data_IF_170064605978
#
_entry.id   IF_170064605978
#
_cell.length_a   1.000
_cell.length_b   1.000
_cell.length_c   1.000
_cell.angle_alpha   90.00
_cell.angle_beta   90.00
_cell.angle_gamma   90.00
#
_symmetry.space_group_name_H-M   'P 1'
#
loop_
_entity.id
_entity.type
_entity.pdbx_description
1 polymer ?
#
# COMPACT_ATOMS: atom_id res chain seq x y z
N UNK A 1 17.62 -1.59 -1.77
CA UNK A 1 16.80 -1.54 -1.00
C UNK A 1 15.44 -1.90 -1.71
N UNK A 2 14.97 -2.85 -1.04
CA UNK A 2 13.42 -3.40 -1.69
C UNK A 2 12.02 -2.71 -1.25
N UNK A 3 11.22 -2.66 -2.13
CA UNK A 3 10.57 -1.84 -2.61
C UNK A 3 9.63 -1.66 -0.91
N UNK A 4 9.30 -3.39 -0.45
CA UNK A 4 8.79 -2.88 1.10
C UNK A 4 9.54 -2.10 2.07
N UNK A 5 11.01 -2.08 2.07
CA UNK A 5 12.22 -1.27 2.67
C UNK A 5 11.91 0.15 2.48
N UNK A 6 11.69 0.72 1.42
CA UNK A 6 11.23 1.87 0.94
C UNK A 6 9.78 2.11 1.67
N UNK A 7 8.65 1.77 1.74
CA UNK A 7 7.75 1.80 1.98
C UNK A 7 7.24 2.10 3.37
N UNK A 8 8.01 1.14 4.21
CA UNK A 8 8.20 1.57 5.13
C UNK A 8 8.81 2.20 5.86
N UNK A 9 10.26 2.94 5.46
CA UNK A 9 11.10 3.99 6.19
C UNK A 9 10.04 5.04 5.52
N UNK A 10 8.74 5.10 4.40
CA UNK A 10 8.52 5.97 4.02
C UNK A 10 7.32 6.48 5.24
N UNK A 11 6.78 5.47 5.78
CA UNK A 11 5.74 4.95 6.95
C UNK A 11 5.85 5.67 8.09
N UNK A 12 7.55 6.05 8.26
CA UNK A 12 8.09 6.48 9.86
C UNK A 12 8.30 7.71 9.84
N UNK A 13 7.70 8.26 8.61
CA UNK A 13 8.06 10.00 8.54
C UNK A 13 6.66 10.13 8.05
N UNK A 14 5.25 9.52 7.44
CA UNK A 14 4.23 10.15 7.17
C UNK A 14 3.18 9.03 7.66
N UNK A 15 2.35 9.88 8.77
CA UNK A 15 1.73 8.96 9.31
C UNK A 15 0.37 8.51 8.35
N UNK A 16 0.22 9.44 7.24
CA UNK A 16 -1.03 9.11 6.56
C UNK A 16 -1.15 7.48 5.67
N UNK A 17 0.42 7.47 5.50
CA UNK A 17 0.81 6.11 4.94
C UNK A 17 0.70 5.37 5.26
N UNK A 18 0.73 5.31 7.04
CA UNK A 18 1.22 4.25 7.82
C UNK A 18 -0.40 4.03 8.29
N UNK A 19 -1.62 4.75 8.13
CA UNK A 19 -2.75 4.51 8.46
C UNK A 19 -3.62 3.68 7.39
N UNK A 20 -3.00 4.36 5.96
CA UNK A 20 -3.57 3.16 4.75
C UNK A 20 -2.81 1.98 4.83
N UNK A 21 -1.18 2.02 5.19
CA UNK A 21 -1.04 0.30 5.84
C UNK A 21 -1.72 -0.70 6.74
N UNK A 22 -1.69 -0.15 7.52
CA UNK A 22 -2.71 -0.35 8.91
C UNK A 22 -4.24 -1.41 8.35
N UNK A 23 -5.13 0.18 7.75
CA UNK A 23 -6.20 -0.34 7.07
C UNK A 23 -6.18 -1.89 6.05
N UNK A 24 -5.20 -1.46 5.18
CA UNK A 24 -5.41 -2.36 4.03
C UNK A 24 -5.09 -3.77 4.64
N UNK A 25 -3.62 -3.69 5.84
CA UNK A 25 -3.60 -4.68 7.12
C UNK A 25 -4.45 -5.66 7.28
N UNK A 26 -5.68 -5.09 7.55
CA UNK A 26 -6.59 -5.34 8.56
C UNK A 26 -8.05 -5.99 7.58
N UNK A 27 -7.75 -5.81 6.40
CA UNK A 27 -8.65 -5.94 4.94
C UNK A 27 -8.57 -7.86 4.93
N UNK A 28 -9.94 -8.40 4.95
CA UNK A 28 -9.96 -9.56 4.52
C UNK A 28 -9.68 -9.97 2.78
N UNK A 29 -9.31 -11.38 2.20
CA UNK A 29 -8.92 -11.04 1.01
C UNK A 29 -10.13 -10.56 0.10
N UNK A 30 -11.09 -10.81 -0.20
CA UNK A 30 -12.13 -9.87 -0.68
C UNK A 30 -12.20 -8.85 -0.79
N UNK A 31 -11.80 -8.33 0.55
CA UNK A 31 -12.12 -5.95 0.51
C UNK A 31 -10.93 -6.18 0.23
N UNK A 32 -9.36 -6.48 -0.31
CA UNK A 32 -8.39 -6.50 -0.73
C UNK A 32 -8.62 -6.66 -1.96
N UNK A 33 -9.52 -7.50 -2.84
CA UNK A 33 -9.83 -7.26 -4.18
C UNK A 33 -10.55 -6.10 -4.79
N UNK A 34 -11.34 -6.23 -3.93
CA UNK A 34 -12.47 -4.90 -4.13
C UNK A 34 -11.75 -3.95 -4.15
N UNK A 35 -10.84 -3.19 -3.55
CA UNK A 35 -9.88 -1.95 -3.48
C UNK A 35 -8.68 -2.56 -4.67
N UNK A 36 -8.14 -3.20 -4.54
CA UNK A 36 -7.12 -2.82 -5.73
C UNK A 36 -8.39 -2.86 -6.91
N UNK A 37 -8.93 -3.75 -7.51
CA UNK A 37 -10.01 -3.06 -8.53
C UNK A 37 -10.33 -1.88 -8.48
N UNK A 38 -10.97 -1.37 -7.70
CA UNK A 38 -11.16 0.02 -7.62
C UNK A 38 -10.10 1.18 -7.79
N UNK A 39 -8.62 0.86 -7.19
CA UNK A 39 -7.38 1.25 -7.33
C UNK A 39 -6.89 0.81 -9.26
N UNK A 40 -6.87 -0.21 -9.83
CA UNK A 40 -7.29 0.28 -11.10
C UNK A 40 -8.08 0.61 -11.76
N UNK A 41 -8.88 0.94 -11.46
CA UNK A 41 -10.40 1.48 -12.32
C UNK A 41 -10.06 2.89 -12.30
N UNK A 42 -9.65 3.49 -11.19
CA UNK A 42 -9.00 5.21 -10.45
C UNK A 42 -7.82 5.55 -11.23
N UNK A 43 -6.82 5.08 -10.89
CA UNK A 43 -4.83 5.23 -12.06
C UNK A 43 -5.97 5.21 -13.23
N UNK A 44 -6.53 4.28 -14.31
CA UNK A 44 -6.84 4.10 -15.79
C UNK A 44 -6.53 5.14 -16.24
N UNK A 45 -7.06 6.43 -15.91
CA UNK A 45 -6.84 7.90 -17.07
C UNK A 45 -5.89 8.51 -15.97
N UNK A 46 -5.04 7.89 -15.04
CA UNK A 46 -4.16 9.14 -14.49
C UNK A 46 -2.53 8.66 -14.81
N UNK A 47 -1.95 9.81 -15.66
CA UNK A 47 -0.75 9.42 -16.16
C UNK A 47 0.33 10.58 -15.60
N UNK A 48 -0.06 10.99 -14.65
CA UNK A 48 1.24 12.16 -14.07
C UNK A 48 2.39 11.05 -13.23
N UNK A 49 3.14 11.75 -13.02
CA UNK A 49 4.37 10.93 -12.51
C UNK A 49 4.03 10.44 -10.88
N UNK A 50 3.41 11.36 -10.20
CA UNK A 50 2.66 10.86 -9.00
C UNK A 50 1.77 10.35 -9.11
N UNK A 51 0.34 9.90 -9.59
CA UNK A 51 -0.29 9.04 -10.09
C UNK A 51 0.46 7.64 -10.56
N UNK A 52 1.42 7.32 -11.08
CA UNK A 52 2.13 6.04 -11.45
C UNK A 52 2.35 5.65 -10.06
N UNK A 53 3.62 6.51 -9.05
CA UNK A 53 4.12 6.13 -7.78
C UNK A 53 3.02 6.02 -6.84
N UNK A 54 1.48 6.87 -6.95
CA UNK A 54 0.61 6.24 -6.11
C UNK A 54 0.25 4.87 -6.77
N UNK A 55 0.11 4.76 -7.99
CA UNK A 55 -0.80 3.39 -8.06
C UNK A 55 0.34 2.50 -7.55
N UNK A 56 1.76 2.39 -8.00
CA UNK A 56 2.74 1.28 -7.83
C UNK A 56 2.85 1.25 -6.32
N UNK A 57 2.57 2.35 -5.04
CA UNK A 57 2.50 2.05 -4.11
C UNK A 57 1.26 1.19 -3.61
N UNK A 58 -0.06 1.40 -4.07
CA UNK A 58 -1.42 0.67 -4.13
C UNK A 58 -1.16 -1.15 -4.34
N UNK A 59 -0.58 -1.20 -5.51
CA UNK A 59 -0.60 -2.55 -5.85
C UNK A 59 0.81 -3.20 -5.11
N UNK A 60 1.75 -2.57 -4.60
CA UNK A 60 2.79 -3.41 -3.75
C UNK A 60 2.22 -3.82 -2.39
N UNK A 61 1.34 -2.61 -2.08
CA UNK A 61 0.67 -2.95 -0.50
C UNK A 61 -0.44 -3.89 0.20
N UNK A 62 -1.32 -3.83 -1.28
CA UNK A 62 -2.44 -5.06 -1.43
C UNK A 62 -1.77 -6.05 -2.13
N UNK A 63 -0.71 -6.38 -2.25
CA UNK A 63 -0.09 -7.77 -3.19
C UNK A 63 0.15 -8.55 -1.75
N UNK A 64 -0.63 -9.99 -1.96
CA UNK A 64 -0.23 -11.30 -0.66
C UNK A 64 -0.48 -10.73 0.98
N UNK A 65 0.58 -10.75 1.64
CA UNK A 65 0.60 -10.12 3.11
C UNK A 65 1.89 -9.09 3.25
N UNK A 66 1.53 -8.42 1.92
CA UNK A 66 3.10 -6.71 1.81
C UNK A 66 2.27 -6.01 3.57
N UNK A 67 1.38 -5.90 3.00
CA UNK A 67 0.97 -4.49 3.90
C UNK A 67 1.07 -5.00 5.38
N UNK A 68 0.64 -6.31 5.94
CA UNK A 68 1.37 -6.97 6.88
C UNK A 68 2.53 -7.01 7.64
N UNK A 69 3.60 -7.30 5.98
CA UNK A 69 4.88 -7.40 6.47
C UNK A 69 5.60 -6.24 6.43
N UNK A 70 5.42 -4.66 6.22
CA UNK A 70 5.36 -3.75 6.18
C UNK A 70 5.53 -2.90 7.48
N UNK A 71 3.90 -3.16 8.05
CA UNK A 71 4.06 -3.38 10.07
C UNK A 71 4.64 -3.89 10.57
N UNK A 72 5.38 -5.11 10.43
CA UNK A 72 6.27 -6.16 11.26
C UNK A 72 7.67 -5.50 10.84
N UNK A 73 7.92 -4.68 9.95
CA UNK A 73 9.29 -4.08 9.55
C UNK A 73 9.68 -2.60 10.32
N UNK A 74 7.89 -2.26 10.92
CA UNK A 74 8.08 -1.30 11.90
C UNK A 74 7.78 -1.47 13.18
N UNK A 75 7.73 -2.60 13.58
CA UNK A 75 7.43 -3.13 14.85
C UNK A 75 6.19 -3.04 15.52
N UNK A 76 5.02 -2.60 14.51
CA UNK A 76 3.57 -2.01 14.84
C UNK A 76 2.83 -3.32 15.16
N UNK A 77 3.36 -4.52 14.65
CA UNK A 77 2.44 -5.40 15.10
C UNK A 77 3.14 -6.85 15.46
#
# INVERSE_FOLDING_TARGET
>A
MGELEYIARNCRDDKRLLNIVEDIAKMTQEEKDEFANKMRSYFMNKNTEEDRSAYRFFKVVLENDNARKILEMLGDI
#
